data_IF_506967117294
#
_entry.id   IF_506967117294
#
_cell.length_a   1.000
_cell.length_b   1.000
_cell.length_c   1.000
_cell.angle_alpha   90.00
_cell.angle_beta   90.00
_cell.angle_gamma   90.00
#
_symmetry.space_group_name_H-M   'P 1'
#
loop_
_entity.id
_entity.type
_entity.pdbx_description
1 polymer ?
#
# COMPACT_ATOMS: atom_id res chain seq x y z
N UNK A 1 8.84 -43.53 -64.17
CA UNK A 1 10.01 -42.50 -63.52
C UNK A 1 10.15 -41.59 -64.19
N UNK A 2 10.12 -40.22 -63.88
CA UNK A 2 10.27 -39.51 -62.80
C UNK A 2 9.92 -38.11 -62.74
N UNK A 3 8.82 -37.33 -62.71
CA UNK A 3 8.59 -35.82 -63.23
C UNK A 3 9.20 -34.95 -61.98
N UNK A 4 9.74 -34.07 -62.78
CA UNK A 4 10.38 -32.81 -62.42
C UNK A 4 8.89 -31.92 -61.64
N UNK A 5 9.43 -31.82 -60.03
CA UNK A 5 8.56 -30.77 -59.52
C UNK A 5 9.19 -29.57 -59.14
N UNK A 6 8.30 -28.66 -59.90
CA UNK A 6 8.64 -27.01 -59.99
C UNK A 6 8.12 -26.54 -58.65
N UNK A 7 9.17 -26.18 -58.04
CA UNK A 7 8.76 -25.31 -56.74
C UNK A 7 8.49 -23.70 -57.30
N UNK A 8 6.85 -23.30 -56.58
CA UNK A 8 6.35 -22.60 -56.91
C UNK A 8 6.68 -21.39 -55.61
N UNK A 9 7.59 -20.30 -56.03
CA UNK A 9 7.39 -19.45 -54.63
C UNK A 9 6.36 -18.21 -54.37
N UNK A 10 5.75 -18.57 -53.06
CA UNK A 10 4.75 -17.70 -52.89
C UNK A 10 4.93 -16.65 -52.09
N UNK A 11 5.08 -15.33 -52.94
CA UNK A 11 5.58 -14.32 -52.06
C UNK A 11 4.69 -14.02 -51.48
N UNK A 12 4.25 -13.86 -50.00
CA UNK A 12 3.32 -13.28 -48.76
C UNK A 12 3.87 -12.56 -48.42
N UNK A 13 3.35 -11.47 -48.71
CA UNK A 13 3.17 -9.90 -48.18
C UNK A 13 3.47 -9.77 -46.85
N UNK A 14 4.29 -9.20 -46.07
CA UNK A 14 4.35 -8.76 -45.13
C UNK A 14 3.72 -7.77 -44.70
N UNK A 15 2.36 -7.77 -44.36
CA UNK A 15 1.84 -6.81 -43.71
C UNK A 15 1.82 -6.64 -42.13
N UNK A 16 2.77 -5.62 -42.58
CA UNK A 16 3.48 -4.92 -40.88
C UNK A 16 2.47 -4.25 -40.70
N UNK A 17 1.30 -4.06 -39.56
CA UNK A 17 0.58 -3.99 -38.91
C UNK A 17 1.27 -3.33 -37.86
N UNK A 18 1.80 -2.11 -38.39
CA UNK A 18 2.11 -0.81 -36.87
C UNK A 18 1.21 -0.61 -36.38
N UNK A 19 0.59 -1.65 -35.43
CA UNK A 19 -0.37 -0.59 -34.17
C UNK A 19 0.25 0.60 -33.57
N UNK A 20 0.64 1.53 -34.14
CA UNK A 20 0.99 2.94 -33.61
C UNK A 20 0.02 2.35 -32.03
N UNK A 21 0.30 2.56 -31.13
CA UNK A 21 -0.15 3.24 -29.79
C UNK A 21 -1.11 3.90 -29.79
N UNK A 22 -2.37 3.94 -30.03
CA UNK A 22 -3.14 5.19 -29.77
C UNK A 22 -3.33 5.57 -28.75
N UNK A 23 -2.41 6.67 -28.62
CA UNK A 23 -1.50 7.81 -27.71
C UNK A 23 -3.32 8.60 -27.55
N UNK A 24 -4.09 8.48 -27.03
CA UNK A 24 -5.47 9.37 -26.61
C UNK A 24 -5.22 10.33 -25.74
N UNK A 25 -5.86 11.63 -26.07
CA UNK A 25 -5.84 12.34 -24.77
C UNK A 25 -7.32 11.83 -23.78
N UNK A 26 -6.90 12.41 -22.70
CA UNK A 26 -7.99 12.06 -21.71
C UNK A 26 -9.28 11.52 -21.84
N UNK A 27 -9.58 11.88 -23.49
CA UNK A 27 -10.77 11.72 -24.18
C UNK A 27 -11.19 11.29 -25.47
N UNK A 28 -12.13 10.75 -25.45
CA UNK A 28 -12.27 9.95 -27.06
C UNK A 28 -12.01 10.98 -28.56
N UNK A 29 -11.05 10.53 -28.92
CA UNK A 29 -10.58 11.73 -29.98
C UNK A 29 -11.47 11.52 -31.31
N UNK A 30 -11.89 10.75 -31.30
CA UNK A 30 -13.23 10.79 -32.17
C UNK A 30 -14.38 11.37 -32.29
N UNK A 31 -14.01 12.15 -31.02
CA UNK A 31 -14.95 12.72 -30.50
C UNK A 31 -14.59 14.82 -30.46
N UNK A 32 -13.28 14.63 -30.62
CA UNK A 32 -13.39 15.87 -30.42
C UNK A 32 -13.69 16.62 -31.81
N UNK A 33 -14.55 17.60 -30.44
CA UNK A 33 -15.24 19.18 -31.22
C UNK A 33 -14.39 19.87 -31.62
N UNK A 34 -13.41 20.49 -30.88
CA UNK A 34 -12.54 21.89 -30.76
C UNK A 34 -11.42 21.77 -31.55
N UNK A 35 -10.68 22.57 -31.88
CA UNK A 35 -9.21 23.13 -32.86
C UNK A 35 -8.38 22.83 -32.26
N UNK A 36 -8.50 22.84 -30.26
CA UNK A 36 -7.24 22.71 -29.03
C UNK A 36 -7.53 20.99 -29.59
N UNK A 37 -9.15 20.34 -29.05
CA UNK A 37 -9.26 18.81 -28.70
C UNK A 37 -7.99 18.10 -29.99
N UNK A 38 -8.66 18.59 -31.15
CA UNK A 38 -8.07 17.89 -32.15
C UNK A 38 -6.42 17.90 -32.24
N UNK A 39 -5.64 19.04 -32.05
CA UNK A 39 -4.83 19.47 -31.49
C UNK A 39 -3.52 18.33 -30.42
N UNK A 40 -4.39 18.67 -29.58
CA UNK A 40 -4.07 17.58 -28.57
C UNK A 40 -3.97 15.78 -28.90
N UNK A 41 -4.93 15.45 -29.58
CA UNK A 41 -5.10 14.39 -30.04
C UNK A 41 -4.16 13.97 -31.68
N UNK A 42 -3.95 14.97 -31.84
CA UNK A 42 -2.61 15.06 -33.03
C UNK A 42 -0.68 15.03 -32.60
N UNK A 43 -0.85 15.27 -31.87
CA UNK A 43 0.71 15.82 -30.56
C UNK A 43 0.70 14.90 -29.38
N UNK A 44 1.47 13.20 -29.81
CA UNK A 44 1.48 12.57 -28.31
C UNK A 44 1.60 13.60 -27.39
N UNK A 45 3.01 14.66 -27.25
CA UNK A 45 3.05 14.85 -26.17
C UNK A 45 2.36 15.93 -25.44
N UNK A 46 1.21 15.99 -26.45
CA UNK A 46 0.15 17.33 -25.79
C UNK A 46 -1.16 16.38 -25.55
N UNK A 47 -0.87 15.27 -26.09
CA UNK A 47 -2.12 14.57 -25.21
C UNK A 47 -1.56 13.74 -24.11
N UNK A 48 -0.57 12.97 -23.82
CA UNK A 48 0.26 12.75 -22.38
C UNK A 48 -0.32 14.38 -21.39
N UNK A 49 0.37 15.08 -21.54
CA UNK A 49 0.07 16.48 -20.83
C UNK A 49 -1.82 16.38 -20.62
N UNK A 50 -2.25 15.91 -21.53
CA UNK A 50 -3.73 16.26 -21.16
C UNK A 50 -4.15 15.44 -19.88
N UNK A 51 -3.56 14.20 -20.04
CA UNK A 51 -3.58 12.98 -19.47
C UNK A 51 -3.32 12.98 -18.18
N UNK A 52 -1.93 13.24 -17.93
CA UNK A 52 -1.53 14.02 -16.41
C UNK A 52 -1.93 14.88 -15.81
N UNK A 53 -3.10 15.95 -16.82
CA UNK A 53 -3.75 17.21 -16.43
C UNK A 53 -5.34 16.17 -15.64
N UNK A 54 -6.27 15.74 -16.32
CA UNK A 54 -7.13 14.66 -16.06
C UNK A 54 -7.03 13.76 -15.21
N UNK A 55 -5.62 13.13 -14.50
CA UNK A 55 -5.16 12.61 -13.46
C UNK A 55 -5.16 13.45 -12.30
N UNK A 56 -4.86 14.55 -12.48
CA UNK A 56 -4.44 15.59 -11.36
C UNK A 56 -5.62 16.31 -10.87
N UNK A 57 -6.84 16.49 -11.86
CA UNK A 57 -8.01 16.90 -11.79
C UNK A 57 -8.72 16.22 -11.37
N UNK A 58 -8.83 15.37 -11.55
CA UNK A 58 -9.48 13.60 -10.96
C UNK A 58 -9.46 13.41 -9.02
N UNK A 59 -8.20 13.35 -9.23
CA UNK A 59 -7.32 13.57 -7.90
C UNK A 59 -7.97 15.23 -7.03
N UNK A 60 -8.17 16.05 -7.09
CA UNK A 60 -8.30 17.31 -6.77
C UNK A 60 -9.65 17.07 -6.30
N UNK A 61 -10.98 16.50 -7.61
CA UNK A 61 -12.20 16.27 -7.06
C UNK A 61 -12.34 14.88 -5.93
N UNK A 62 -11.43 14.39 -6.08
CA UNK A 62 -11.87 13.34 -5.20
C UNK A 62 -11.18 13.30 -3.35
N UNK A 63 -10.37 14.25 -3.81
CA UNK A 63 -9.89 15.27 -2.14
C UNK A 63 -10.58 16.14 -1.55
N UNK A 64 -11.13 16.81 -2.26
CA UNK A 64 -11.75 18.25 -2.41
C UNK A 64 -12.48 18.25 -1.19
N UNK A 65 -13.52 19.16 -0.15
CA UNK A 65 -14.21 19.27 0.70
C UNK A 65 -15.27 19.13 -0.22
N UNK A 66 -16.80 18.89 0.22
CA UNK A 66 -17.94 18.95 -0.46
C UNK A 66 -17.84 20.37 -0.83
N UNK A 67 -17.87 21.64 0.03
CA UNK A 67 -18.44 22.99 -0.49
C UNK A 67 -17.45 23.51 -1.21
N UNK A 68 -16.24 22.85 -1.41
CA UNK A 68 -15.49 23.58 -2.68
C UNK A 68 -15.95 22.62 -4.46
N UNK A 69 -15.78 21.78 -4.22
CA UNK A 69 -16.01 20.86 -5.76
C UNK A 69 -17.07 21.89 -6.79
N UNK A 70 -18.22 22.87 -6.30
CA UNK A 70 -17.93 23.78 -7.23
C UNK A 70 -17.25 24.67 -7.85
N UNK A 71 -16.68 25.81 -6.94
CA UNK A 71 -15.07 26.22 -7.56
C UNK A 71 -14.19 25.48 -7.87
N UNK A 72 -14.11 24.18 -7.47
CA UNK A 72 -13.30 23.18 -8.40
C UNK A 72 -13.65 23.58 -9.70
N UNK A 73 -14.18 23.04 -9.97
CA UNK A 73 -15.31 22.66 -11.22
C UNK A 73 -15.35 24.53 -12.26
N UNK A 74 -15.40 24.99 -11.47
CA UNK A 74 -16.21 26.10 -12.10
C UNK A 74 -14.34 27.20 -12.74
N UNK A 75 -13.42 26.77 -11.80
CA UNK A 75 -12.09 27.20 -12.36
C UNK A 75 -11.33 26.35 -13.41
N UNK A 76 -11.78 24.85 -13.08
CA UNK A 76 -11.57 24.33 -14.26
C UNK A 76 -12.05 24.68 -16.05
N UNK A 77 -13.27 24.93 -15.72
CA UNK A 77 -14.27 25.61 -17.04
C UNK A 77 -13.71 26.70 -17.39
N UNK A 78 -13.20 27.73 -16.39
CA UNK A 78 -12.93 29.06 -16.58
C UNK A 78 -11.04 28.83 -17.21
N UNK A 79 -10.79 27.86 -16.59
CA UNK A 79 -9.02 27.49 -17.78
C UNK A 79 -9.32 26.77 -19.09
N UNK A 80 -10.52 25.82 -19.52
CA UNK A 80 -10.27 25.66 -20.51
C UNK A 80 -10.70 26.41 -21.85
N UNK A 81 -11.85 27.31 -21.30
CA UNK A 81 -11.53 28.68 -22.28
C UNK A 81 -10.83 29.41 -22.23
N UNK A 82 -9.33 29.65 -21.42
CA UNK A 82 -8.30 30.62 -21.83
C UNK A 82 -7.48 29.23 -22.51
N UNK A 83 -7.51 27.71 -22.29
CA UNK A 83 -7.00 27.05 -23.33
C UNK A 83 -7.27 27.26 -24.70
N UNK A 84 -8.74 27.62 -25.18
CA UNK A 84 -9.33 27.19 -26.15
C UNK A 84 -8.59 27.82 -26.93
N UNK A 85 -8.32 29.45 -26.51
CA UNK A 85 -8.00 30.76 -26.87
C UNK A 85 -6.29 30.73 -27.90
N UNK A 86 -5.77 29.32 -27.20
CA UNK A 86 -4.43 28.84 -27.94
C UNK A 86 -4.30 28.58 -29.38
N UNK A 87 -5.87 27.86 -29.58
CA UNK A 87 -6.08 28.09 -31.34
C UNK A 87 -5.89 29.25 -32.10
N UNK A 88 -5.90 30.07 -31.49
CA UNK A 88 -5.32 31.65 -32.61
C UNK A 88 -4.00 31.91 -32.22
N UNK A 89 -3.19 31.35 -31.36
CA UNK A 89 -1.90 31.66 -31.09
C UNK A 89 -0.67 30.99 -32.11
N UNK A 90 -0.10 32.29 -32.96
CA UNK A 90 0.82 31.79 -34.05
C UNK A 90 1.38 30.73 -33.79
N UNK A 91 1.65 30.28 -32.65
CA UNK A 91 2.33 29.11 -31.98
C UNK A 91 1.71 28.06 -31.30
N UNK A 92 0.67 27.58 -31.87
CA UNK A 92 -0.60 26.88 -30.85
C UNK A 92 0.12 25.70 -29.63
N UNK A 93 1.36 25.10 -30.54
CA UNK A 93 1.62 23.95 -29.32
C UNK A 93 2.30 24.39 -28.40
N UNK A 94 3.31 25.41 -28.36
CA UNK A 94 4.09 25.90 -27.32
C UNK A 94 2.86 26.78 -26.03
N UNK A 95 1.75 27.25 -27.01
CA UNK A 95 1.06 27.64 -26.39
C UNK A 95 -0.14 26.83 -25.10
N UNK A 96 -0.71 25.61 -25.98
CA UNK A 96 -0.97 24.47 -25.43
C UNK A 96 0.10 24.14 -24.50
N UNK A 97 1.39 23.83 -24.88
CA UNK A 97 1.97 23.20 -23.58
C UNK A 97 2.47 23.88 -22.41
N UNK A 98 2.52 24.97 -22.88
CA UNK A 98 2.58 25.95 -21.29
C UNK A 98 1.04 25.62 -20.60
N UNK A 99 0.25 26.10 -20.89
CA UNK A 99 -1.27 26.08 -20.62
C UNK A 99 -1.45 24.81 -19.77
N UNK A 100 -1.45 23.75 -20.59
CA UNK A 100 -1.68 22.31 -19.85
C UNK A 100 -0.91 22.16 -18.98
N UNK A 101 1.19 22.22 -18.79
CA UNK A 101 1.87 22.16 -17.65
C UNK A 101 1.61 23.36 -16.78
N UNK A 102 1.44 24.54 -16.93
CA UNK A 102 0.84 25.37 -15.79
C UNK A 102 0.14 25.09 -14.79
N UNK A 103 -1.10 24.39 -15.82
CA UNK A 103 -2.31 23.99 -15.15
C UNK A 103 -2.34 22.39 -14.30
N UNK A 104 -1.11 21.33 -15.05
CA UNK A 104 -0.66 20.57 -14.17
C UNK A 104 0.09 20.80 -12.84
N UNK A 105 0.77 21.40 -12.80
CA UNK A 105 1.39 22.13 -11.55
C UNK A 105 0.64 22.89 -10.41
N UNK A 106 -0.83 23.38 -11.05
CA UNK A 106 -1.43 24.33 -10.19
C UNK A 106 -2.40 22.80 -9.65
N UNK A 107 -2.78 22.65 -10.07
CA UNK A 107 -3.78 20.74 -9.92
C UNK A 107 -3.09 20.08 -8.75
N UNK A 108 -1.95 19.78 -8.86
CA UNK A 108 -0.81 18.99 -8.31
C UNK A 108 -0.53 19.89 -6.86
N UNK A 109 -0.23 21.37 -6.87
CA UNK A 109 -0.05 22.19 -5.52
C UNK A 109 -1.40 21.80 -4.71
N UNK A 110 -2.59 22.11 -6.06
CA UNK A 110 -4.07 21.99 -4.99
C UNK A 110 -4.19 21.03 -4.42
N UNK A 111 -4.24 19.64 -5.19
CA UNK A 111 -4.13 18.13 -4.30
C UNK A 111 -3.21 18.08 -2.90
N UNK A 112 -1.72 18.27 -3.30
CA UNK A 112 -1.19 18.29 -2.00
C UNK A 112 -1.63 18.69 -1.17
N UNK A 113 -1.82 20.13 -1.18
CA UNK A 113 -2.23 21.20 -0.28
C UNK A 113 -4.32 20.58 0.67
N UNK A 114 -4.93 20.03 -0.14
CA UNK A 114 -6.05 19.27 0.11
C UNK A 114 -5.74 17.48 0.96
N UNK A 115 -4.96 17.25 0.68
CA UNK A 115 -4.30 15.92 0.91
C UNK A 115 -3.73 15.73 2.52
N UNK A 116 -2.63 17.02 2.50
CA UNK A 116 -1.98 17.73 4.09
C UNK A 116 -3.01 18.09 4.96
N UNK A 117 -4.26 18.52 4.26
CA UNK A 117 -5.53 18.85 5.29
C UNK A 117 -6.37 17.81 5.66
N UNK A 118 -6.25 16.74 4.73
CA UNK A 118 -6.93 15.35 5.36
C UNK A 118 -5.92 14.65 6.06
N UNK A 119 -4.86 14.55 6.14
CA UNK A 119 -4.00 14.12 7.01
C UNK A 119 -3.77 14.61 8.51
N UNK A 120 -3.61 15.81 8.15
CA UNK A 120 -3.67 16.92 9.46
C UNK A 120 -5.20 16.28 10.77
N UNK A 121 -6.48 15.88 9.69
CA UNK A 121 -7.27 15.54 10.29
C UNK A 121 -7.08 14.09 11.17
N UNK A 122 -6.75 13.46 9.93
CA UNK A 122 -6.66 12.03 10.61
C UNK A 122 -5.29 11.90 11.55
N UNK A 123 -4.22 12.95 11.89
CA UNK A 123 -2.93 12.61 12.68
C UNK A 123 -3.66 13.05 13.65
N UNK A 124 -5.27 13.94 13.98
CA UNK A 124 -5.55 14.80 15.65
C UNK A 124 -6.51 13.22 15.98
N UNK A 125 -6.55 12.25 15.39
CA UNK A 125 -7.70 11.56 15.92
C UNK A 125 -7.27 10.98 17.41
N UNK A 126 -6.03 10.37 17.47
CA UNK A 126 -5.55 9.82 18.62
C UNK A 126 -5.51 11.42 19.98
N UNK A 127 -5.50 12.77 19.70
CA UNK A 127 -6.10 13.81 20.81
C UNK A 127 -7.36 13.84 20.67
N UNK A 128 -7.65 14.36 19.49
CA UNK A 128 -9.31 14.62 19.07
C UNK A 128 -10.07 14.58 18.29
N UNK A 129 -10.23 13.03 19.10
CA UNK A 129 -10.98 12.25 17.77
C UNK A 129 -12.81 12.62 17.39
N UNK A 130 -13.37 13.50 18.52
CA UNK A 130 -14.58 13.94 18.46
C UNK A 130 -14.44 15.29 17.10
N UNK A 131 -13.13 16.04 17.20
CA UNK A 131 -13.53 17.00 16.16
C UNK A 131 -13.07 16.57 14.82
N UNK A 132 -11.97 15.27 14.64
CA UNK A 132 -11.69 14.99 13.64
C UNK A 132 -13.24 14.06 13.10
N UNK A 133 -13.79 13.23 14.04
CA UNK A 133 -15.26 13.60 13.53
C UNK A 133 -15.93 14.03 12.67
N UNK A 134 -15.72 15.21 13.27
CA UNK A 134 -16.85 16.58 12.49
C UNK A 134 -16.68 16.86 11.44
N UNK A 135 -15.31 16.81 11.07
CA UNK A 135 -14.63 17.62 10.38
C UNK A 135 -15.03 16.61 8.97
N UNK A 136 -14.48 15.31 9.35
CA UNK A 136 -14.06 13.91 7.81
C UNK A 136 -16.05 13.99 7.18
N UNK A 137 -16.90 14.64 7.39
CA UNK A 137 -18.06 14.28 6.90
C UNK A 137 -17.93 15.40 5.56
N UNK A 138 -17.54 16.20 5.80
CA UNK A 138 -17.49 17.64 5.00
C UNK A 138 -16.40 16.75 3.53
N UNK A 139 -15.75 15.50 3.43
CA UNK A 139 -15.17 14.82 2.60
C UNK A 139 -15.90 13.85 1.73
N UNK A 140 -15.86 13.91 1.06
CA UNK A 140 -16.66 12.45 -0.04
C UNK A 140 -15.66 11.36 -0.31
N UNK A 141 -14.80 11.82 -0.16
CA UNK A 141 -13.30 10.79 -0.47
C UNK A 141 -13.03 9.68 0.16
N UNK A 142 -13.43 8.32 -0.26
CA UNK A 142 -13.55 7.06 -0.22
C UNK A 142 -12.46 6.74 1.36
N UNK A 143 -11.75 7.64 1.33
CA UNK A 143 -11.18 7.24 2.26
C UNK A 143 -11.17 8.24 3.79
N UNK A 144 -11.71 9.20 3.56
CA UNK A 144 -12.45 10.23 4.80
C UNK A 144 -13.81 9.05 5.28
N UNK A 145 -14.19 8.63 4.10
CA UNK A 145 -15.57 7.34 4.48
C UNK A 145 -15.49 6.44 5.39
N UNK A 146 -13.91 5.78 4.89
CA UNK A 146 -13.26 4.59 5.50
C UNK A 146 -12.88 4.75 7.66
N UNK A 147 -12.16 6.20 7.40
CA UNK A 147 -12.24 6.58 8.90
C UNK A 147 -13.46 6.84 9.26
N UNK A 148 -14.65 7.16 8.93
CA UNK A 148 -15.57 7.39 9.71
C UNK A 148 -16.00 6.21 10.14
N UNK A 149 -16.18 4.97 9.25
CA UNK A 149 -16.38 3.78 9.76
C UNK A 149 -15.16 3.08 10.82
N UNK A 150 -14.12 3.67 10.41
CA UNK A 150 -13.34 2.97 11.62
C UNK A 150 -13.26 3.95 13.06
N UNK A 151 -13.61 5.38 12.89
CA UNK A 151 -13.94 5.75 14.33
C UNK A 151 -15.00 5.61 15.00
N UNK A 152 -15.85 5.24 14.47
CA UNK A 152 -17.19 4.21 14.88
C UNK A 152 -16.85 2.82 15.78
N UNK A 153 -16.26 1.83 15.05
CA UNK A 153 -15.60 0.75 15.38
C UNK A 153 -14.66 0.86 16.55
N UNK A 154 -13.76 1.91 16.50
CA UNK A 154 -12.39 1.39 17.23
C UNK A 154 -12.56 2.56 18.54
N UNK A 155 -13.12 3.85 18.01
CA UNK A 155 -13.12 5.06 18.91
C UNK A 155 -14.20 5.72 19.48
N UNK A 156 -14.45 5.00 20.36
CA UNK A 156 -15.96 5.12 21.15
C UNK A 156 -16.10 6.75 20.83
N UNK A 157 -15.23 7.49 21.98
CA UNK A 157 -14.83 8.91 22.09
C UNK A 157 -14.95 10.22 20.74
N UNK A 158 -15.08 9.66 19.89
CA UNK A 158 -15.50 10.15 18.51
C UNK A 158 -16.85 10.37 18.16
N UNK A 159 -17.61 9.87 18.91
CA UNK A 159 -19.01 9.82 18.41
C UNK A 159 -19.59 9.79 17.16
N UNK A 160 -18.86 9.14 16.93
CA UNK A 160 -19.46 8.79 15.17
C UNK A 160 -21.01 7.85 15.02
N UNK A 161 -21.92 8.27 14.58
CA UNK A 161 -23.20 7.65 14.78
C UNK A 161 -23.27 6.42 13.68
N UNK A 162 -23.95 4.69 13.85
CA UNK A 162 -24.04 3.65 13.50
C UNK A 162 -24.47 4.03 11.85
N UNK A 163 -25.56 4.38 11.60
CA UNK A 163 -26.22 4.84 10.46
C UNK A 163 -25.02 5.42 9.59
N UNK A 164 -24.51 6.96 9.62
CA UNK A 164 -23.10 7.28 9.30
C UNK A 164 -21.98 6.83 8.75
N UNK A 165 -21.70 5.74 9.81
CA UNK A 165 -20.73 4.69 9.89
C UNK A 165 -21.03 3.37 8.71
N UNK A 166 -21.90 2.71 8.74
CA UNK A 166 -22.01 2.02 7.82
C UNK A 166 -22.58 2.71 6.29
N UNK A 167 -23.67 3.91 6.43
CA UNK A 167 -23.72 4.29 5.34
C UNK A 167 -22.26 4.90 4.24
N UNK A 168 -21.37 5.15 5.45
CA UNK A 168 -20.11 5.24 4.74
C UNK A 168 -18.95 4.36 4.70
N UNK A 169 -19.21 3.44 5.34
CA UNK A 169 -18.65 2.23 4.92
C UNK A 169 -19.24 1.80 3.54
N UNK A 170 -20.62 1.37 2.91
CA UNK A 170 -20.65 0.86 1.80
C UNK A 170 -20.28 1.78 0.79
N UNK A 171 -20.29 3.18 0.51
CA UNK A 171 -19.90 3.89 0.12
C UNK A 171 -18.26 3.73 -0.69
N UNK A 172 -17.63 4.04 0.67
CA UNK A 172 -16.07 3.68 -0.11
C UNK A 172 -16.06 2.04 -0.39
N UNK A 173 -16.48 1.31 -0.34
CA UNK A 173 -16.53 -0.08 -0.46
C UNK A 173 -17.10 -0.35 -1.97
N UNK A 174 -18.32 0.99 -2.31
CA UNK A 174 -18.57 0.60 -3.86
C UNK A 174 -17.56 1.06 -4.46
N UNK A 175 -16.91 2.45 -4.25
CA UNK A 175 -16.09 3.27 -4.73
C UNK A 175 -15.05 2.22 -4.96
N UNK A 176 -14.69 1.23 -4.25
CA UNK A 176 -13.85 0.50 -4.16
C UNK A 176 -13.94 -0.48 -5.21
N UNK A 177 -15.14 -1.40 -5.75
CA UNK A 177 -15.75 -2.04 -6.14
C UNK A 177 -15.34 -1.94 -7.47
N UNK A 178 -15.54 -0.14 -7.76
CA UNK A 178 -15.57 0.35 -9.62
C UNK A 178 -13.89 0.19 -9.51
N UNK A 179 -13.41 0.58 -8.73
CA UNK A 179 -11.63 0.62 -9.00
C UNK A 179 -11.14 -0.24 -8.61
N UNK A 180 -11.13 -1.37 -8.40
CA UNK A 180 -10.50 -2.54 -8.21
C UNK A 180 -11.65 -3.82 -7.64
N UNK A 181 -12.13 -4.11 -8.51
CA UNK A 181 -13.02 -5.39 -8.09
C UNK A 181 -12.56 -6.04 -7.14
N UNK A 182 -11.29 -6.98 -7.62
CA UNK A 182 -10.98 -7.81 -7.06
C UNK A 182 -10.29 -7.81 -5.07
N UNK A 183 -9.76 -6.56 -4.85
CA UNK A 183 -9.48 -5.80 -3.92
C UNK A 183 -11.44 -5.52 -2.68
N UNK A 184 -12.28 -5.24 -3.49
CA UNK A 184 -13.52 -5.60 -3.01
C UNK A 184 -14.12 -6.54 -2.74
N UNK A 185 -13.97 -7.13 -3.85
CA UNK A 185 -14.81 -9.08 -2.94
C UNK A 185 -14.00 -9.73 -2.01
N UNK A 186 -13.27 -9.24 -1.61
CA UNK A 186 -12.32 -9.26 -0.23
C UNK A 186 -13.19 -9.20 1.32
N UNK A 187 -14.23 -8.51 0.83
CA UNK A 187 -15.06 -7.96 1.81
C UNK A 187 -16.36 -8.40 2.14
N UNK A 188 -16.73 -9.37 1.01
CA UNK A 188 -17.76 -9.67 0.56
C UNK A 188 -17.84 -11.00 1.91
N UNK A 189 -18.97 -11.51 2.44
CA UNK A 189 -19.47 -12.90 2.38
C UNK A 189 -19.44 -13.81 1.93
N UNK A 190 -17.75 -14.98 1.63
CA UNK A 190 -18.23 -16.34 0.94
C UNK A 190 -18.56 -17.52 1.44
N UNK A 191 -19.57 -18.21 0.39
CA UNK A 191 -19.86 -19.07 0.89
C UNK A 191 -19.31 -20.34 1.32
N UNK A 192 -19.79 -20.86 2.26
CA UNK A 192 -18.62 -22.24 2.72
C UNK A 192 -17.26 -21.56 3.73
N UNK A 193 -16.83 -20.25 3.55
CA UNK A 193 -15.70 -19.77 4.38
C UNK A 193 -16.60 -18.77 5.96
N UNK A 194 -15.78 -19.11 7.02
CA UNK A 194 -16.50 -18.04 8.33
C UNK A 194 -16.26 -16.44 7.71
N UNK A 195 -17.42 -15.90 8.10
CA UNK A 195 -17.28 -14.49 7.71
C UNK A 195 -16.34 -13.65 8.23
N UNK A 196 -16.28 -12.76 7.53
CA UNK A 196 -14.77 -11.56 8.68
C UNK A 196 -16.10 -10.84 9.10
N UNK A 197 -15.09 -10.74 10.32
CA UNK A 197 -15.91 -10.01 11.77
C UNK A 197 -16.04 -8.66 10.97
N UNK A 198 -17.06 -7.97 11.32
CA UNK A 198 -17.24 -6.67 11.53
C UNK A 198 -15.97 -5.54 11.30
N UNK A 199 -15.36 -5.85 12.56
CA UNK A 199 -14.51 -4.65 12.69
C UNK A 199 -13.17 -5.11 11.84
N UNK A 200 -12.66 -6.40 11.31
CA UNK A 200 -11.93 -6.77 10.70
C UNK A 200 -12.17 -6.47 9.14
N UNK A 201 -13.51 -6.36 8.75
CA UNK A 201 -13.79 -5.70 7.07
C UNK A 201 -13.83 -4.10 7.22
N UNK A 202 -13.74 -3.66 8.29
CA UNK A 202 -13.49 -1.61 8.56
C UNK A 202 -11.74 -1.51 8.52
N UNK A 203 -11.23 -2.45 9.23
CA UNK A 203 -9.82 -2.29 8.93
C UNK A 203 -9.21 -2.81 7.55
N UNK A 204 -9.81 -3.81 7.16
CA UNK A 204 -9.28 -4.14 5.54
C UNK A 204 -9.81 -3.31 4.54
N UNK A 205 -10.49 -2.61 4.56
CA UNK A 205 -11.31 -1.74 4.02
C UNK A 205 -10.53 -0.55 3.75
N UNK A 206 -9.98 0.36 5.22
CA UNK A 206 -9.08 0.68 5.67
C UNK A 206 -8.02 0.72 5.18
N UNK A 207 -7.43 -0.16 5.42
CA UNK A 207 -6.18 -0.90 4.58
C UNK A 207 -5.75 -0.64 3.03
N UNK A 208 -7.29 -0.82 2.57
CA UNK A 208 -7.07 -0.82 0.92
C UNK A 208 -7.22 0.70 0.21
N UNK A 209 -7.65 1.54 1.34
CA UNK A 209 -7.87 2.84 1.15
C UNK A 209 -6.57 3.73 1.04
N UNK A 210 -5.73 3.47 2.13
CA UNK A 210 -4.83 3.98 2.87
C UNK A 210 -3.75 3.54 1.46
N UNK A 211 -3.67 1.93 1.10
CA UNK A 211 -2.64 1.72 0.15
C UNK A 211 -2.57 1.81 -0.89
N UNK A 212 -3.28 3.23 -1.55
CA UNK A 212 -4.09 3.55 -3.23
C UNK A 212 -3.57 5.07 -2.95
N UNK A 213 -3.19 5.47 -1.92
CA UNK A 213 -2.73 7.35 -2.14
C UNK A 213 -1.32 6.97 -2.36
N UNK A 214 -0.38 7.93 -3.38
CA UNK A 214 0.79 8.05 -3.87
C UNK A 214 1.47 8.35 -2.39
N UNK A 215 2.41 7.33 -2.73
CA UNK A 215 3.12 7.37 -0.53
C UNK A 215 4.60 7.91 -0.95
N UNK A 216 4.73 8.30 -2.13
CA UNK A 216 6.31 8.89 -2.59
C UNK A 216 6.62 10.28 -1.01
N UNK A 217 5.49 10.91 -0.79
CA UNK A 217 5.60 12.16 -0.31
C UNK A 217 4.66 12.18 1.53
N UNK A 218 3.82 11.32 1.32
CA UNK A 218 2.99 11.60 2.39
C UNK A 218 3.30 10.77 3.90
N UNK A 219 3.30 11.41 5.14
CA UNK A 219 3.85 10.97 6.35
C UNK A 219 2.50 9.74 6.67
N UNK A 220 2.85 8.55 7.47
CA UNK A 220 2.03 7.35 7.57
C UNK A 220 0.77 8.41 8.83
N UNK A 221 -0.11 8.85 8.71
CA UNK A 221 -0.58 9.80 9.71
C UNK A 221 -1.76 8.42 10.28
N UNK A 222 -1.94 6.99 9.91
CA UNK A 222 -2.59 6.09 10.59
C UNK A 222 -2.06 5.28 11.43
N UNK A 223 -0.49 5.20 11.58
CA UNK A 223 0.40 4.39 12.18
C UNK A 223 -0.27 4.49 13.85
N UNK A 224 -0.62 4.83 14.37
CA UNK A 224 -1.52 5.03 15.65
C UNK A 224 -2.35 3.87 15.89
N UNK A 225 -3.02 3.50 14.69
CA UNK A 225 -4.03 2.20 14.70
C UNK A 225 -3.25 1.27 15.21
N UNK A 226 -2.26 0.67 15.20
CA UNK A 226 -1.60 -0.64 15.59
C UNK A 226 -0.92 -0.77 17.36
N UNK A 227 -0.69 0.49 17.69
CA UNK A 227 -0.99 0.66 19.50
C UNK A 227 -2.42 0.96 19.76
N UNK A 228 -3.20 1.27 18.88
CA UNK A 228 -4.52 1.60 19.69
C UNK A 228 -5.39 0.53 19.39
N UNK A 229 -5.46 -0.53 18.63
CA UNK A 229 -6.20 -1.60 18.35
C UNK A 229 -5.50 -2.84 18.51
N UNK A 230 -4.03 -2.80 17.85
CA UNK A 230 -3.31 -3.61 18.59
C UNK A 230 -3.80 -5.16 17.10
N UNK A 231 -3.99 -6.40 17.69
CA UNK A 231 -4.19 -7.46 16.65
C UNK A 231 -4.70 -7.66 15.80
N UNK A 232 -5.99 -7.17 15.68
CA UNK A 232 -6.92 -6.64 14.37
C UNK A 232 -6.22 -5.92 13.25
N UNK A 233 -5.67 -5.03 13.67
CA UNK A 233 -4.94 -4.20 13.15
C UNK A 233 -3.71 -4.22 12.25
N UNK A 234 -2.80 -5.50 13.22
CA UNK A 234 -1.63 -6.25 12.37
C UNK A 234 -1.92 -7.63 11.68
N UNK A 235 -3.11 -7.87 11.71
CA UNK A 235 -3.74 -8.85 10.67
C UNK A 235 -4.18 -7.82 9.35
N UNK A 236 -5.03 -7.15 9.65
CA UNK A 236 -5.66 -6.37 8.51
C UNK A 236 -4.89 -5.22 7.68
N UNK A 237 -3.44 -5.30 8.19
CA UNK A 237 -2.69 -4.58 7.78
C UNK A 237 -1.11 -5.22 7.03
N UNK A 238 -1.49 -6.36 7.37
CA UNK A 238 -0.39 -7.36 7.27
C UNK A 238 -0.50 -8.01 5.77
N UNK A 239 -0.28 -9.41 5.42
CA UNK A 239 -0.37 -9.96 4.46
C UNK A 239 -1.75 -10.44 3.98
N UNK A 240 -1.76 -10.01 2.53
CA UNK A 240 -3.60 -9.70 2.50
C UNK A 240 -3.63 -10.97 1.02
N UNK A 241 -3.05 -10.27 -0.22
CA UNK A 241 -3.04 -10.26 -1.45
C UNK A 241 -2.96 -11.78 -1.71
N UNK A 242 -1.69 -12.00 -1.61
CA UNK A 242 -0.92 -13.90 -1.72
C UNK A 242 0.32 -13.16 -2.95
N UNK A 243 0.48 -11.66 -3.13
CA UNK A 243 1.06 -11.54 -4.79
C UNK A 243 1.53 -10.26 -4.36
N UNK A 244 2.38 -9.71 -5.36
CA UNK A 244 3.22 -8.40 -5.83
C UNK A 244 2.32 -7.01 -5.18
N UNK A 245 1.38 -7.48 -4.50
CA UNK A 245 0.77 -6.46 -3.97
C UNK A 245 0.63 -6.11 -2.54
N UNK A 246 1.07 -7.02 -2.31
CA UNK A 246 1.54 -6.87 -1.11
C UNK A 246 3.12 -6.19 -0.57
N UNK A 247 3.39 -5.78 -1.58
CA UNK A 247 4.38 -4.74 -1.04
C UNK A 247 4.39 -3.80 -1.31
N UNK A 248 2.96 -3.36 -1.51
CA UNK A 248 2.38 -2.25 -1.70
C UNK A 248 1.31 -1.78 0.12
N UNK A 249 1.92 -2.89 0.93
CA UNK A 249 1.11 -2.87 2.18
C UNK A 249 1.80 -1.67 3.14
N UNK A 250 0.85 -0.30 3.62
CA UNK A 250 0.97 0.48 4.52
C UNK A 250 1.47 -0.09 6.14
N UNK A 251 2.67 -0.51 5.65
CA UNK A 251 3.22 -1.32 7.13
C UNK A 251 3.72 0.25 7.24
N UNK A 252 3.66 0.55 8.36
CA UNK A 252 4.70 1.64 9.24
C UNK A 252 5.94 1.23 9.52
N UNK A 253 6.81 2.46 9.56
CA UNK A 253 8.46 2.00 9.97
C UNK A 253 8.13 1.85 11.48
N UNK A 254 8.75 0.46 11.38
CA UNK A 254 8.86 0.55 13.12
C UNK A 254 9.89 1.24 14.22
N UNK A 255 9.49 1.75 15.05
CA UNK A 255 10.11 3.06 16.09
C UNK A 255 11.50 2.82 16.78
N UNK A 256 12.10 3.10 17.55
CA UNK A 256 13.01 2.84 18.38
C UNK A 256 14.27 1.99 17.81
N UNK A 257 14.15 1.54 16.73
CA UNK A 257 15.26 1.23 16.07
C UNK A 257 16.06 -0.11 16.14
N UNK A 258 15.40 -1.13 17.33
CA UNK A 258 15.24 -2.49 17.58
C UNK A 258 16.33 -3.01 16.70
N UNK A 259 16.08 -3.30 15.05
CA UNK A 259 16.11 -4.12 14.32
C UNK A 259 17.52 -3.30 13.73
N UNK A 260 17.63 -2.24 13.78
CA UNK A 260 18.76 -1.44 13.11
C UNK A 260 20.50 -1.44 14.29
N UNK A 261 19.98 -2.46 15.67
CA UNK A 261 20.98 -2.70 15.93
C UNK A 261 21.70 -3.71 15.77
N UNK A 262 23.44 -3.57 16.30
CA UNK A 262 24.24 -4.53 15.64
C UNK A 262 24.15 -6.45 15.87
N UNK A 263 23.97 -6.32 16.70
CA UNK A 263 23.37 -8.21 16.86
C UNK A 263 22.17 -8.37 15.75
N UNK A 264 20.78 -7.78 15.77
CA UNK A 264 20.18 -7.84 14.70
C UNK A 264 20.36 -7.75 13.49
N UNK A 265 21.28 -6.70 13.26
CA UNK A 265 21.86 -7.28 11.43
C UNK A 265 22.82 -7.69 11.28
N UNK A 266 23.38 -8.50 12.42
CA UNK A 266 24.26 -10.06 12.10
C UNK A 266 23.43 -11.01 12.12
N UNK A 267 22.37 -11.27 12.78
CA UNK A 267 21.49 -12.36 12.47
C UNK A 267 20.91 -12.24 11.04
N UNK A 268 19.91 -10.69 10.55
CA UNK A 268 19.95 -10.67 8.86
C UNK A 268 20.66 -11.63 7.77
N UNK A 269 21.86 -10.82 8.28
CA UNK A 269 22.77 -10.94 7.24
C UNK A 269 23.10 -12.61 7.18
N UNK A 270 23.03 -13.44 8.51
CA UNK A 270 22.93 -14.71 8.46
C UNK A 270 22.13 -15.63 7.49
N UNK A 271 20.75 -15.17 7.44
CA UNK A 271 19.69 -15.42 6.77
C UNK A 271 19.85 -14.74 5.27
N UNK A 272 20.73 -13.85 4.49
CA UNK A 272 21.09 -13.06 3.67
C UNK A 272 20.43 -14.41 2.64
N UNK A 273 21.93 -15.33 2.22
CA UNK A 273 21.78 -16.31 1.63
C UNK A 273 20.95 -17.05 1.32
N UNK A 274 20.38 -17.69 1.98
CA UNK A 274 18.59 -18.56 2.55
C UNK A 274 17.88 -17.74 1.53
N UNK A 275 17.82 -16.60 2.09
CA UNK A 275 16.44 -15.80 1.68
C UNK A 275 16.72 -15.46 0.31
N UNK A 276 18.30 -15.46 -0.42
CA UNK A 276 18.17 -14.85 -1.56
C UNK A 276 18.35 -16.11 -2.76
N UNK A 277 18.49 -16.90 -2.21
CA UNK A 277 18.64 -18.72 -3.23
C UNK A 277 16.65 -18.80 -2.82
N UNK A 278 16.16 -19.06 -2.27
CA UNK A 278 14.68 -19.28 -2.28
C UNK A 278 13.50 -18.13 -2.95
N UNK A 279 14.33 -17.37 -2.69
CA UNK A 279 13.39 -15.86 -3.42
C UNK A 279 13.34 -16.08 -5.01
N UNK A 280 13.98 -16.66 -5.61
CA UNK A 280 14.07 -16.43 -6.96
C UNK A 280 13.19 -17.69 -7.27
N UNK A 281 12.67 -18.82 -6.65
CA UNK A 281 11.69 -19.54 -7.21
C UNK A 281 10.47 -19.55 -6.55
N UNK A 282 9.54 -18.47 -5.71
CA UNK A 282 9.08 -18.40 -4.66
C UNK A 282 7.86 -17.35 -5.45
N UNK A 283 8.29 -17.28 -6.75
CA UNK A 283 7.32 -16.18 -7.09
C UNK A 283 6.72 -15.01 -6.87
N UNK A 284 5.66 -14.79 -6.66
CA UNK A 284 4.65 -13.12 -6.60
C UNK A 284 4.41 -13.57 -4.91
N UNK A 285 4.37 -15.03 -4.63
CA UNK A 285 3.68 -15.53 -3.01
C UNK A 285 4.75 -14.92 -1.59
N UNK A 286 5.73 -14.49 -2.75
CA UNK A 286 7.24 -13.95 -1.42
C UNK A 286 6.97 -12.81 -0.89
N UNK A 287 6.17 -11.53 -1.54
CA UNK A 287 5.73 -10.68 -0.95
C UNK A 287 4.92 -10.56 0.26
N UNK A 288 3.56 -11.71 0.23
CA UNK A 288 3.03 -12.13 1.58
C UNK A 288 4.18 -11.76 2.56
N UNK A 289 5.25 -13.11 2.60
CA UNK A 289 6.08 -13.42 3.62
C UNK A 289 6.96 -11.77 4.10
N UNK A 290 7.23 -11.43 3.10
CA UNK A 290 7.68 -9.76 3.27
C UNK A 290 7.41 -8.86 4.31
N UNK A 291 5.26 -8.25 3.55
CA UNK A 291 4.71 -7.79 4.40
C UNK A 291 4.65 -8.41 6.17
N UNK A 292 4.55 -9.83 6.06
CA UNK A 292 4.49 -10.76 7.33
C UNK A 292 5.92 -10.50 8.11
N UNK A 293 6.62 -10.05 7.80
CA UNK A 293 8.56 -9.83 8.05
C UNK A 293 8.15 -7.90 8.95
N UNK A 294 7.47 -7.71 8.43
CA UNK A 294 6.99 -6.16 8.80
C UNK A 294 6.50 -5.92 9.99
N UNK A 295 5.56 -6.82 9.53
CA UNK A 295 4.59 -7.00 10.82
C UNK A 295 5.20 -7.44 11.98
N UNK A 296 6.17 -8.30 12.01
CA UNK A 296 6.77 -9.00 12.85
C UNK A 296 7.61 -7.80 13.51
N UNK A 297 8.22 -7.06 12.81
CA UNK A 297 9.32 -5.80 13.38
C UNK A 297 8.13 -4.59 13.88
N UNK A 298 7.48 -4.50 13.17
CA UNK A 298 6.33 -3.26 14.00
C UNK A 298 5.70 -3.81 14.77
N UNK A 299 5.05 -4.96 15.74
CA UNK A 299 4.29 -5.70 16.28
C UNK A 299 5.55 -5.45 17.49
N UNK A 300 6.60 -5.74 17.25
CA UNK A 300 7.87 -5.67 17.91
C UNK A 300 8.03 -4.64 18.79
N UNK A 301 8.14 -3.44 17.78
CA UNK A 301 8.23 -2.13 17.80
C UNK A 301 7.34 -1.31 18.70
N UNK A 302 5.67 -1.56 18.38
CA UNK A 302 4.86 -0.86 18.99
C UNK A 302 3.58 -1.86 20.15
N UNK A 303 3.76 -2.99 20.03
CA UNK A 303 2.75 -3.68 20.75
C UNK A 303 3.77 -5.12 21.15
N UNK A 304 4.96 -4.91 21.91
CA UNK A 304 5.95 -6.14 22.21
C UNK A 304 5.40 -7.29 23.01
N UNK A 305 4.21 -6.54 24.05
CA UNK A 305 3.69 -7.59 24.92
C UNK A 305 2.99 -8.69 24.10
N UNK A 306 2.04 -8.52 22.76
CA UNK A 306 1.49 -8.87 22.36
C UNK A 306 1.83 -10.67 21.84
N UNK A 307 3.25 -10.70 21.69
CA UNK A 307 4.05 -11.76 21.59
C UNK A 307 4.32 -13.16 22.28
N UNK A 308 3.23 -12.65 23.99
CA UNK A 308 3.17 -13.88 24.99
C UNK A 308 2.29 -14.00 24.68
N UNK A 309 0.83 -13.68 23.78
CA UNK A 309 -0.71 -14.35 23.57
C UNK A 309 -0.59 -15.37 23.41
N UNK A 310 -1.38 -16.59 23.80
CA UNK A 310 -1.30 -17.69 22.77
C UNK A 310 -1.22 -18.06 21.56
N UNK A 311 -2.42 -17.11 20.60
CA UNK A 311 -2.61 -17.60 19.40
C UNK A 311 -1.00 -17.05 18.57
N UNK A 312 -0.46 -15.89 19.35
CA UNK A 312 1.16 -15.80 18.47
C UNK A 312 1.96 -16.40 18.61
N UNK A 313 2.09 -17.09 20.02
CA UNK A 313 3.31 -17.93 20.48
C UNK A 313 3.09 -19.09 19.49
N UNK A 314 1.32 -20.00 19.22
CA UNK A 314 1.13 -20.76 18.26
C UNK A 314 1.64 -20.54 16.50
N UNK A 315 1.22 -19.37 16.50
CA UNK A 315 1.85 -19.05 14.78
C UNK A 315 2.73 -18.81 14.73
N UNK A 316 3.74 -18.04 15.51
CA UNK A 316 5.77 -18.32 15.34
C UNK A 316 6.49 -19.23 16.54
N UNK A 317 5.99 -20.37 16.64
CA UNK A 317 6.51 -21.48 17.60
C UNK A 317 6.57 -20.91 18.93
N UNK A 318 8.12 -22.16 19.38
CA UNK A 318 8.95 -21.65 19.92
C UNK A 318 10.05 -21.00 19.75
N UNK A 319 11.74 -21.91 20.67
CA UNK A 319 12.63 -21.57 20.54
C UNK A 319 13.34 -21.83 19.18
N UNK A 320 13.98 -21.15 18.36
CA UNK A 320 13.97 -21.62 16.20
C UNK A 320 15.30 -22.12 16.70
N UNK A 321 15.93 -22.87 18.00
CA UNK A 321 17.47 -22.89 17.71
C UNK A 321 17.67 -24.85 17.19
N UNK A 322 16.51 -25.68 18.24
CA UNK A 322 16.02 -26.75 17.25
C UNK A 322 15.83 -26.77 16.00
N UNK A 323 14.84 -25.88 15.36
CA UNK A 323 14.31 -25.73 13.84
C UNK A 323 15.89 -25.21 12.85
N UNK A 324 16.77 -24.70 13.27
CA UNK A 324 18.00 -24.28 12.94
C UNK A 324 19.25 -25.13 12.45
N UNK A 325 18.90 -26.41 13.42
CA UNK A 325 19.95 -27.22 13.53
C UNK A 325 19.29 -28.41 13.01
N UNK A 326 18.40 -28.48 13.02
CA UNK A 326 17.19 -29.70 12.35
C UNK A 326 17.10 -29.13 10.63
N UNK A 327 17.17 -28.49 10.01
CA UNK A 327 17.14 -27.44 8.90
C UNK A 327 17.42 -28.63 8.11
N UNK A 328 16.76 -28.77 6.91
CA UNK A 328 16.94 -30.08 6.28
C UNK A 328 17.18 -29.88 4.32
N UNK A 329 17.21 -28.03 4.37
CA UNK A 329 16.82 -28.39 3.13
C UNK A 329 18.71 -28.20 2.08
N UNK A 330 18.98 -27.52 0.81
CA UNK A 330 19.83 -28.08 0.51
C UNK A 330 21.37 -26.63 1.01
N UNK A 331 22.09 -27.82 1.73
CA UNK A 331 23.18 -26.79 2.02
C UNK A 331 23.87 -26.11 1.37
N UNK A 332 23.85 -25.81 0.25
CA UNK A 332 24.27 -24.83 -1.01
C UNK A 332 23.21 -23.64 -1.00
N UNK A 333 21.95 -23.67 -0.22
CA UNK A 333 21.11 -22.45 -0.08
C UNK A 333 21.59 -21.96 1.09
N UNK A 334 21.93 -22.64 2.34
CA UNK A 334 21.96 -22.27 3.68
C UNK A 334 23.35 -23.21 3.98
N UNK A 335 24.37 -22.68 4.23
CA UNK A 335 25.42 -23.39 4.75
C UNK A 335 25.73 -24.25 5.81
N UNK A 336 26.15 -24.66 6.32
CA UNK A 336 26.01 -25.52 8.14
C UNK A 336 26.92 -24.34 8.43
N UNK A 337 28.04 -23.95 8.47
CA UNK A 337 28.63 -23.09 9.06
C UNK A 337 27.93 -21.64 9.03
N UNK A 338 27.04 -21.09 8.23
CA UNK A 338 26.20 -19.71 8.53
C UNK A 338 25.11 -20.21 9.84
N UNK A 339 24.23 -21.27 9.36
CA UNK A 339 23.49 -21.74 10.45
C UNK A 339 23.88 -21.70 12.22
N UNK A 340 25.26 -22.52 11.88
CA UNK A 340 25.90 -22.34 13.42
C UNK A 340 26.19 -20.84 13.60
N UNK A 341 26.53 -20.04 12.64
CA UNK A 341 26.74 -18.23 13.45
C UNK A 341 25.54 -18.07 13.61
N UNK A 342 24.35 -17.88 13.17
CA UNK A 342 23.00 -17.51 13.48
C UNK A 342 22.68 -18.59 14.88
N UNK A 343 22.80 -19.60 15.12
CA UNK A 343 22.74 -20.64 16.22
C UNK A 343 23.17 -19.40 17.58
N UNK A 344 24.73 -19.11 17.61
CA UNK A 344 25.62 -18.59 18.10
C UNK A 344 25.18 -17.36 18.34
N UNK A 345 24.71 -16.79 17.63
CA UNK A 345 23.97 -15.31 17.79
C UNK A 345 22.48 -15.19 18.45
N UNK A 346 22.04 -16.29 18.68
CA UNK A 346 20.39 -16.10 19.51
C UNK A 346 20.84 -15.39 20.41
N UNK A 347 21.31 -16.19 21.71
CA UNK A 347 21.52 -15.64 23.00
C UNK A 347 22.15 -13.95 23.45
N UNK A 348 22.65 -13.32 22.29
CA UNK A 348 22.89 -12.10 21.84
C UNK A 348 21.84 -11.38 21.61
N UNK A 349 21.10 -11.96 20.58
CA UNK A 349 20.27 -11.21 20.24
C UNK A 349 19.08 -10.92 21.07
N UNK A 350 18.70 -12.18 21.94
CA UNK A 350 17.81 -12.18 22.90
C UNK A 350 17.82 -11.39 23.81
N UNK A 351 19.51 -10.96 24.75
CA UNK A 351 20.17 -10.34 25.45
C UNK A 351 19.83 -8.73 25.38
N UNK A 352 20.07 -8.01 23.84
CA UNK A 352 19.74 -6.90 23.60
C UNK A 352 18.69 -6.57 23.13
N UNK A 353 17.90 -7.21 22.83
CA UNK A 353 16.58 -6.74 22.64
C UNK A 353 15.59 -7.07 23.80
N UNK A 354 16.18 -7.55 24.91
CA UNK A 354 15.43 -7.90 26.09
C UNK A 354 15.86 -6.14 27.22
N UNK A 355 17.09 -5.80 27.12
CA UNK A 355 17.69 -5.11 27.19
C UNK A 355 17.13 -3.54 26.27
N UNK A 356 17.12 -3.43 25.34
CA UNK A 356 15.56 -2.12 24.61
C UNK A 356 14.67 -2.17 25.19
N UNK A 357 13.62 -3.60 25.56
CA UNK A 357 12.34 -3.67 25.94
C UNK A 357 12.54 -3.14 27.24
N UNK A 358 13.55 -2.93 28.16
CA UNK A 358 13.66 -3.27 29.60
C UNK A 358 13.62 -1.08 29.19
N UNK A 359 14.59 -1.05 28.50
CA UNK A 359 15.22 0.96 28.53
C UNK A 359 14.16 1.53 27.22
N UNK A 360 13.66 1.11 26.48
CA UNK A 360 12.68 1.71 25.37
C UNK A 360 11.52 1.69 26.00
N UNK A 361 10.84 0.44 26.13
CA UNK A 361 9.21 0.41 26.61
C UNK A 361 9.24 0.21 28.03
N UNK A 362 10.20 0.94 29.17
CA UNK A 362 10.11 0.44 30.68
C UNK A 362 9.52 -1.16 30.87
N UNK A 363 9.81 -2.19 30.13
CA UNK A 363 8.98 -3.54 30.68
C UNK A 363 10.17 -3.94 31.85
N UNK A 364 9.48 -4.62 32.25
CA UNK A 364 10.07 -5.05 33.71
C UNK A 364 11.15 -6.32 33.62
N UNK A 365 12.49 -6.78 34.16
CA UNK A 365 13.52 -7.31 33.40
C UNK A 365 12.86 -8.68 32.99
N UNK A 366 11.71 -9.63 34.01
CA UNK A 366 11.71 -10.82 33.51
C UNK A 366 10.56 -11.31 32.56
N UNK A 367 9.71 -9.48 32.31
CA UNK A 367 8.72 -9.73 31.06
C UNK A 367 9.47 -9.46 30.10
N UNK A 368 10.71 -8.47 29.89
CA UNK A 368 11.50 -8.26 28.70
C UNK A 368 12.29 -9.55 28.53
N UNK A 369 12.36 -10.28 28.97
CA UNK A 369 13.85 -11.40 28.40
C UNK A 369 12.38 -12.47 27.97
N UNK A 370 11.03 -12.89 28.36
CA UNK A 370 10.29 -13.57 27.79
C UNK A 370 9.58 -13.02 26.36
N UNK A 371 9.39 -11.44 26.54
CA UNK A 371 8.86 -11.06 25.10
C UNK A 371 9.95 -10.97 24.20
N UNK A 372 11.59 -10.74 24.40
CA UNK A 372 12.41 -10.99 23.78
C UNK A 372 12.63 -12.10 23.34
N UNK A 373 12.83 -13.50 23.93
CA UNK A 373 12.92 -14.85 23.01
C UNK A 373 11.34 -15.27 22.07
N UNK A 374 10.06 -14.93 22.23
CA UNK A 374 9.06 -14.36 21.59
C UNK A 374 8.93 -13.74 20.34
N UNK A 375 9.67 -12.77 20.42
CA UNK A 375 9.86 -11.54 19.36
C UNK A 375 10.74 -12.09 18.43
N UNK A 376 12.13 -12.75 19.08
CA UNK A 376 13.12 -13.47 17.56
C UNK A 376 13.17 -14.55 17.65
N UNK A 377 11.90 -15.32 18.22
CA UNK A 377 11.02 -16.99 18.15
C UNK A 377 10.86 -16.58 16.50
N UNK A 378 9.75 -15.43 16.94
CA UNK A 378 8.60 -14.71 15.40
C UNK A 378 9.18 -14.39 14.30
N UNK A 379 10.57 -13.92 14.68
CA UNK A 379 11.54 -13.43 13.07
C UNK A 379 12.03 -14.04 12.50
N UNK A 380 12.69 -15.15 13.42
CA UNK A 380 13.57 -16.05 12.83
C UNK A 380 12.67 -17.57 12.45
N UNK A 381 11.63 -17.82 12.92
CA UNK A 381 10.30 -18.67 12.60
C UNK A 381 9.78 -18.63 10.87
N UNK A 382 9.85 -16.98 11.17
CA UNK A 382 8.80 -16.36 10.20
C UNK A 382 10.11 -17.01 8.43
N UNK A 383 11.20 -16.38 8.88
CA UNK A 383 12.32 -17.14 7.90
C UNK A 383 12.54 -17.93 7.76
N UNK A 384 12.34 -18.81 8.37
CA UNK A 384 12.42 -20.88 8.39
C UNK A 384 11.52 -20.95 7.87
N UNK A 385 10.30 -20.50 7.97
CA UNK A 385 8.97 -20.93 7.24
C UNK A 385 8.64 -20.64 5.97
N UNK A 386 9.30 -19.44 5.29
CA UNK A 386 9.68 -19.29 4.32
C UNK A 386 10.48 -20.11 3.69
N UNK A 387 11.58 -21.02 4.19
CA UNK A 387 12.55 -21.69 3.66
C UNK A 387 11.35 -23.40 3.30
N UNK A 388 10.75 -23.49 3.59
CA UNK A 388 9.60 -25.13 3.34
C UNK A 388 10.10 -25.62 4.82
#
# INVERSE_FOLDING_TARGET
MGRMRVVRCIVGGALVLSAGAAWSASFDCKQAGTPVERRLCAVPALGQLDDQLDEAYRGVLDTAPRDSLTAVRDQQRAWLRQRNACAQDAKVDDCLRRSLKARVDALGKTLDAQQQTLDRIIASIPKTPADAARQLPGYDAPLASAWLAYLHHFVPAAGVDAALANARFESARKALRKTDDFAASLLDDVDGAPAMQQQQRVLTLLRMWIEREDRSERPYVHCFIFAAVGEPAYDAFGPLYGSTRDSFAPICEPPGGLFARPSWKQLDAGFAGLIEALSKDAGTIRYASYAEWQIIALRAAVSPALYLQPELRKRYGNDPDQAIAAWSGEDSDWPVAERNAVRALLPKVRAETAAWLASEKRMPARQAEQVAAAIVAAWVNARLDFAG
#
